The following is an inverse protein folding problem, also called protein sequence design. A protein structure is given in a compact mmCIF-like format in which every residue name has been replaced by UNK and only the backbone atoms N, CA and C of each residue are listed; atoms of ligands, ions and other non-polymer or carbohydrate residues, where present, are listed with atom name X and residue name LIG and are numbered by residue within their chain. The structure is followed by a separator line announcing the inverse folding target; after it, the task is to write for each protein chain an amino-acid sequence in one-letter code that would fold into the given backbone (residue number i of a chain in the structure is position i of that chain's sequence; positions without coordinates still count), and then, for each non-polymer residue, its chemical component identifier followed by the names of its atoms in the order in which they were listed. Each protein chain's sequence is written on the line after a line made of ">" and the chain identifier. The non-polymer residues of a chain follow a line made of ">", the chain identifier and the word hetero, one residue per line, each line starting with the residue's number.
data_IF_473699359628
#
_entry.id   IF_473699359628
#
_cell.length_a   1.000
_cell.length_b   1.000
_cell.length_c   1.000
_cell.angle_alpha   90.00
_cell.angle_beta   90.00
_cell.angle_gamma   90.00
#
_symmetry.space_group_name_H-M   'P 1'
#
loop_
_entity.id
_entity.type
_entity.pdbx_description
1 polymer ?
#
# COMPACT_ATOMS: atom_id res chain seq x y z
N UNK A 1 -14.56 -27.20 -1.85
CA UNK A 1 -14.84 -26.00 -2.31
C UNK A 1 -13.44 -24.98 -3.17
N UNK A 2 -14.00 -24.26 -3.89
CA UNK A 2 -13.23 -23.27 -4.45
C UNK A 2 -12.93 -22.22 -3.67
N UNK A 3 -12.05 -21.95 -3.25
CA UNK A 3 -12.04 -20.22 -3.44
C UNK A 3 -11.61 -19.44 -4.69
N UNK A 4 -12.34 -18.07 -4.44
CA UNK A 4 -12.41 -16.87 -5.83
C UNK A 4 -11.17 -16.44 -5.91
N UNK A 5 -10.20 -15.85 -6.73
CA UNK A 5 -8.97 -16.08 -7.42
C UNK A 5 -8.66 -14.55 -6.71
N UNK A 6 -9.29 -13.85 -6.80
CA UNK A 6 -9.85 -12.58 -6.40
C UNK A 6 -8.97 -12.60 -4.83
N UNK A 7 -10.39 -13.25 -4.27
CA UNK A 7 -10.27 -13.07 -2.91
C UNK A 7 -8.75 -13.91 -2.10
N UNK A 8 -8.33 -14.94 -2.81
CA UNK A 8 -7.11 -15.59 -2.81
C UNK A 8 -6.02 -14.81 -3.25
N UNK A 9 -5.91 -13.15 -4.34
CA UNK A 9 -4.75 -12.55 -4.05
C UNK A 9 -4.77 -11.68 -2.99
N UNK A 10 -5.94 -11.15 -2.85
CA UNK A 10 -5.98 -10.22 -1.55
C UNK A 10 -5.73 -11.24 0.04
N UNK A 11 -5.51 -11.92 0.24
CA UNK A 11 -5.08 -13.31 1.31
C UNK A 11 -3.67 -13.17 1.36
N UNK A 12 -3.34 -12.98 -0.11
CA UNK A 12 -1.67 -13.17 -0.51
C UNK A 12 -0.72 -11.83 -0.20
N UNK A 13 -1.61 -10.73 -0.94
CA UNK A 13 -1.21 -9.83 -0.21
C UNK A 13 -1.08 -9.31 0.81
N UNK A 14 -2.44 -10.04 1.61
CA UNK A 14 -2.19 -9.08 3.47
C UNK A 14 -1.18 -10.05 4.38
N UNK A 15 -0.48 -11.41 3.94
CA UNK A 15 0.11 -12.20 4.40
C UNK A 15 0.83 -12.05 3.82
N UNK A 16 1.41 -11.49 3.05
CA UNK A 16 3.06 -11.14 1.99
C UNK A 16 3.12 -12.51 1.87
N UNK A 17 2.55 -13.66 1.12
CA UNK A 17 3.03 -15.08 0.81
C UNK A 17 2.77 -15.01 -0.37
N UNK A 18 4.06 -15.35 -1.58
CA UNK A 18 3.89 -15.56 -2.97
C UNK A 18 3.62 -14.47 -3.75
N UNK A 19 4.19 -12.91 -3.20
CA UNK A 19 4.31 -11.83 -3.58
C UNK A 19 5.33 -10.83 -3.19
N UNK A 20 6.19 -9.94 -3.85
CA UNK A 20 7.22 -9.65 -3.42
C UNK A 20 6.80 -7.93 -4.05
N UNK A 21 7.61 -7.09 -3.14
CA UNK A 21 7.42 -5.68 -3.22
C UNK A 21 8.47 -5.26 -4.48
N UNK A 22 7.65 -5.08 -5.69
CA UNK A 22 8.60 -4.33 -6.66
C UNK A 22 8.80 -2.74 -6.39
N UNK A 23 8.06 -1.96 -5.87
CA UNK A 23 8.59 -0.64 -5.53
C UNK A 23 7.41 -0.35 -4.07
N UNK A 24 8.52 0.89 -3.64
CA UNK A 24 7.66 1.69 -2.64
C UNK A 24 7.90 3.11 -2.89
N UNK A 25 6.47 4.06 -3.08
CA UNK A 25 6.23 4.92 -3.12
C UNK A 25 5.82 5.93 -1.64
N UNK A 26 6.81 6.88 -1.31
CA UNK A 26 6.34 7.67 -0.32
C UNK A 26 5.52 8.76 -0.82
N UNK A 27 4.47 8.85 -0.20
CA UNK A 27 3.76 10.00 -0.41
C UNK A 27 3.72 11.48 0.47
N UNK A 28 4.59 12.14 0.13
CA UNK A 28 4.99 13.58 1.19
C UNK A 28 3.78 14.38 0.64
N UNK A 29 2.86 15.14 1.50
CA UNK A 29 2.10 16.32 1.52
C UNK A 29 2.88 17.51 2.00
N UNK A 30 2.74 18.54 1.63
CA UNK A 30 3.30 19.61 1.71
C UNK A 30 3.04 20.36 2.82
N UNK A 31 3.58 20.57 3.61
CA UNK A 31 2.94 21.34 5.03
C UNK A 31 3.10 22.37 4.85
N UNK A 32 1.52 23.39 4.33
CA UNK A 32 1.10 24.32 3.93
C UNK A 32 1.66 25.46 5.51
N UNK A 33 1.91 24.63 6.55
CA UNK A 33 1.74 25.44 8.12
C UNK A 33 3.00 25.58 8.55
N UNK A 34 4.01 25.34 7.57
CA UNK A 34 5.39 25.38 7.08
C UNK A 34 6.09 26.92 6.60
N UNK A 35 5.30 27.07 5.84
CA UNK A 35 5.66 28.36 4.84
C UNK A 35 4.62 29.84 5.72
N UNK A 36 3.80 29.66 6.26
CA UNK A 36 3.12 30.69 7.27
C UNK A 36 3.77 31.24 8.53
N UNK A 37 5.39 32.12 8.27
CA UNK A 37 5.88 32.67 8.84
C UNK A 37 4.84 33.91 9.74
N UNK A 38 4.89 34.08 10.60
CA UNK A 38 4.03 34.77 11.77
C UNK A 38 4.23 36.18 10.80
#
# INVERSE_FOLDING_TARGET
>A
MLIDGQELAQLMIDNHVGVSTVSIYEIKKIDSDYFTDE
#
